data_IF_784516249430
#
_entry.id   IF_784516249430
#
_cell.length_a   1.000
_cell.length_b   1.000
_cell.length_c   1.000
_cell.angle_alpha   90.00
_cell.angle_beta   90.00
_cell.angle_gamma   90.00
#
_symmetry.space_group_name_H-M   'P 1'
#
loop_
_entity.id
_entity.type
_entity.pdbx_description
1 polymer ?
#
# COMPACT_ATOMS: atom_id res chain seq x y z
N UNK A 1 -13.04 13.63 12.03
CA UNK A 1 -14.18 12.96 13.15
C UNK A 1 -13.82 12.95 14.30
N UNK A 2 -12.91 12.25 14.64
CA UNK A 2 -12.30 12.05 16.01
C UNK A 2 -11.37 12.94 16.60
N UNK A 3 -11.18 13.13 17.50
CA UNK A 3 -10.16 14.18 18.98
C UNK A 3 -8.74 13.71 18.26
N UNK A 4 -8.76 12.25 18.25
CA UNK A 4 -7.22 11.61 17.86
C UNK A 4 -7.08 12.57 16.40
N UNK A 5 -7.57 11.32 15.58
CA UNK A 5 -7.54 12.09 13.75
C UNK A 5 -7.51 13.62 13.88
N UNK A 6 -7.80 14.54 14.49
CA UNK A 6 -7.97 16.16 14.67
C UNK A 6 -6.58 16.12 14.94
N UNK A 7 -6.11 15.53 16.35
CA UNK A 7 -4.51 15.71 16.52
C UNK A 7 -3.44 15.18 15.74
N UNK A 8 -3.38 14.30 15.54
CA UNK A 8 -3.12 13.42 14.67
C UNK A 8 -2.36 14.71 13.07
N UNK A 9 -3.30 14.92 12.79
CA UNK A 9 -3.82 15.77 11.02
C UNK A 9 -3.13 17.24 11.60
N UNK A 10 -3.30 17.86 12.91
CA UNK A 10 -2.88 19.43 13.49
C UNK A 10 -3.69 20.14 13.07
N UNK A 11 -5.33 19.39 12.56
CA UNK A 11 -6.47 20.53 12.23
C UNK A 11 -6.68 21.45 13.46
N UNK A 12 -7.01 22.67 13.20
CA UNK A 12 -7.32 23.63 14.08
C UNK A 12 -9.20 23.25 14.14
N UNK A 13 -10.13 23.02 13.65
CA UNK A 13 -11.29 22.73 13.24
C UNK A 13 -11.68 22.20 14.46
N UNK A 14 -12.55 21.67 15.42
CA UNK A 14 -13.28 21.03 16.44
C UNK A 14 -13.56 19.79 15.63
N UNK A 15 -13.50 18.69 16.60
CA UNK A 15 -13.94 17.40 15.74
C UNK A 15 -15.62 17.03 15.77
N UNK A 16 -16.08 16.39 14.75
CA UNK A 16 -17.58 15.93 14.80
C UNK A 16 -17.26 15.44 16.63
N UNK A 17 -17.05 14.88 17.18
CA UNK A 17 -17.08 14.11 18.68
C UNK A 17 -16.96 15.54 19.74
N UNK A 18 -16.51 16.51 19.57
CA UNK A 18 -16.33 17.55 20.25
C UNK A 18 -17.56 18.64 19.96
N UNK A 19 -18.12 18.93 18.32
CA UNK A 19 -18.65 19.83 17.97
C UNK A 19 -20.29 19.27 18.29
N UNK A 20 -20.53 17.69 17.91
CA UNK A 20 -21.72 17.17 17.88
C UNK A 20 -21.53 15.93 18.82
N UNK A 21 -21.65 16.10 19.95
CA UNK A 21 -21.40 14.50 20.76
C UNK A 21 -22.24 13.57 21.29
N UNK A 22 -23.68 13.89 20.77
CA UNK A 22 -24.79 13.34 20.80
C UNK A 22 -24.90 12.35 19.73
N UNK A 23 -24.63 13.45 18.26
CA UNK A 23 -25.00 12.70 16.96
C UNK A 23 -23.36 11.56 16.81
N UNK A 24 -22.32 12.17 17.29
CA UNK A 24 -21.20 11.36 17.27
C UNK A 24 -21.32 10.10 17.57
N UNK A 25 -22.05 9.69 18.77
CA UNK A 25 -22.45 8.83 19.97
C UNK A 25 -23.48 7.52 18.91
N UNK A 26 -24.30 8.45 18.25
CA UNK A 26 -25.72 7.70 17.54
C UNK A 26 -24.77 7.20 16.07
N UNK A 27 -23.57 7.79 15.26
CA UNK A 27 -22.90 7.20 14.48
C UNK A 27 -22.20 5.96 15.09
N UNK A 28 -21.44 6.22 16.15
CA UNK A 28 -20.58 4.78 16.77
C UNK A 28 -21.71 4.31 16.99
N UNK A 29 -22.81 3.82 17.39
CA UNK A 29 -23.48 2.74 17.75
C UNK A 29 -23.97 2.24 16.05
N UNK A 30 -24.11 2.98 15.04
CA UNK A 30 -24.36 2.40 13.89
C UNK A 30 -23.15 2.05 13.51
N UNK A 31 -22.12 2.51 13.33
CA UNK A 31 -20.94 1.70 12.87
C UNK A 31 -20.47 0.11 13.66
N UNK A 32 -20.56 0.40 14.95
CA UNK A 32 -20.63 -1.36 15.39
C UNK A 32 -21.66 -2.21 15.00
N UNK A 33 -22.39 -1.62 14.89
CA UNK A 33 -24.24 -2.38 14.41
C UNK A 33 -23.35 -3.25 13.20
N UNK A 34 -23.20 -1.91 12.15
CA UNK A 34 -22.69 -2.37 10.86
C UNK A 34 -21.51 -3.43 10.57
N UNK A 35 -20.26 -3.10 11.49
CA UNK A 35 -19.39 -4.04 11.23
C UNK A 35 -19.81 -5.08 11.90
N UNK A 36 -20.53 -5.59 12.80
CA UNK A 36 -20.59 -7.19 13.66
C UNK A 36 -22.32 -7.44 12.22
N UNK A 37 -22.58 -6.67 11.84
CA UNK A 37 -23.60 -7.72 10.92
C UNK A 37 -22.90 -8.06 9.72
N UNK A 38 -22.02 -6.98 8.70
CA UNK A 38 -21.20 -7.82 8.12
C UNK A 38 -20.17 -8.27 7.99
N UNK A 39 -19.50 -8.39 9.26
CA UNK A 39 -18.10 -8.82 10.36
C UNK A 39 -17.38 -8.67 9.50
N UNK A 40 -17.41 -7.40 8.88
CA UNK A 40 -16.36 -6.48 7.93
C UNK A 40 -15.90 -5.04 8.27
N UNK A 41 -15.12 -4.78 7.75
CA UNK A 41 -14.86 -3.24 7.73
C UNK A 41 -15.32 -2.57 6.78
N UNK A 42 -16.69 -1.48 7.37
CA UNK A 42 -17.26 -0.89 6.64
C UNK A 42 -17.41 0.60 6.81
N UNK A 43 -16.94 0.72 5.31
CA UNK A 43 -17.14 2.82 4.09
C UNK A 43 -18.30 3.05 4.44
N UNK A 44 -18.84 4.06 5.12
CA UNK A 44 -19.77 4.67 5.78
C UNK A 44 -20.22 5.85 5.21
N UNK A 45 -21.28 6.26 4.24
CA UNK A 45 -21.56 7.56 3.92
C UNK A 45 -22.82 8.15 4.46
N UNK A 46 -22.29 9.31 5.48
CA UNK A 46 -23.60 10.06 6.17
C UNK A 46 -23.77 11.52 6.13
N UNK A 47 -24.59 11.94 6.31
CA UNK A 47 -25.16 13.48 6.59
C UNK A 47 -25.28 13.56 7.70
N UNK A 48 -25.14 15.21 8.30
CA UNK A 48 -26.25 15.47 9.59
C UNK A 48 -26.69 16.89 9.29
N UNK A 49 -27.90 16.89 9.68
CA UNK A 49 -28.72 18.27 8.92
C UNK A 49 -29.84 17.73 10.66
N UNK A 50 -30.09 19.49 10.75
CA UNK A 50 -30.93 19.68 12.00
C UNK A 50 -30.28 18.88 13.19
N UNK A 51 -29.17 18.30 13.47
CA UNK A 51 -28.40 17.45 14.47
C UNK A 51 -29.00 15.93 14.34
N UNK A 52 -29.88 15.50 13.48
CA UNK A 52 -30.41 14.29 13.06
C UNK A 52 -29.55 13.90 11.97
N UNK A 53 -28.65 12.64 12.33
CA UNK A 53 -28.11 11.70 11.54
C UNK A 53 -28.84 10.92 10.92
N UNK A 54 -28.05 11.23 9.25
CA UNK A 54 -28.93 10.05 7.96
C UNK A 54 -27.46 9.14 7.66
N UNK A 55 -27.97 8.21 7.90
CA UNK A 55 -26.84 7.37 6.74
C UNK A 55 -26.79 7.59 5.19
N UNK A 56 -26.20 7.43 4.39
CA UNK A 56 -26.84 7.35 3.28
C UNK A 56 -26.25 5.94 2.05
N UNK A 57 -25.20 5.47 2.73
CA UNK A 57 -24.39 4.53 2.07
C UNK A 57 -23.61 4.14 2.92
N UNK A 58 -23.40 2.37 2.90
CA UNK A 58 -22.10 1.45 3.51
C UNK A 58 -21.58 0.45 2.26
N UNK A 59 -20.88 0.31 2.11
CA UNK A 59 -20.06 -0.80 1.61
C UNK A 59 -18.59 -1.13 2.23
N UNK A 60 -18.03 -2.87 1.97
CA UNK A 60 -17.06 -2.71 2.29
C UNK A 60 -15.73 -1.98 2.06
N UNK A 61 -15.46 -1.93 2.72
CA UNK A 61 -13.98 -0.91 2.63
C UNK A 61 -12.90 -1.10 1.91
N UNK A 62 -12.95 -0.31 0.87
CA UNK A 62 -11.15 -0.61 -0.02
C UNK A 62 -10.12 -0.86 1.16
N UNK A 63 -8.97 -1.52 1.15
CA UNK A 63 -7.75 -1.73 1.75
C UNK A 63 -6.80 -2.45 1.00
N UNK A 64 -5.40 -1.58 1.78
CA UNK A 64 -4.26 -2.60 0.94
C UNK A 64 -3.86 -3.44 1.24
N UNK A 65 -2.77 -4.38 1.06
CA UNK A 65 -2.57 -5.40 1.52
C UNK A 65 -2.24 -5.55 3.22
N UNK A 66 -1.72 -4.70 3.46
CA UNK A 66 -1.39 -4.14 5.04
C UNK A 66 -2.16 -4.20 5.82
N UNK A 67 -3.43 -3.14 5.20
CA UNK A 67 -4.57 -2.58 6.18
C UNK A 67 -5.46 -4.00 6.21
N UNK A 68 -5.34 -4.69 5.29
CA UNK A 68 -6.28 -5.97 4.98
C UNK A 68 -5.73 -6.72 6.07
N UNK A 69 -4.42 -7.40 6.04
CA UNK A 69 -3.70 -8.22 7.48
C UNK A 69 -4.10 -7.40 8.59
N UNK A 70 -3.94 -6.21 9.38
CA UNK A 70 -4.05 -5.69 10.30
C UNK A 70 -5.63 -5.70 10.69
N UNK A 71 -6.19 -5.51 9.53
CA UNK A 71 -7.69 -5.33 10.01
C UNK A 71 -8.32 -7.16 9.95
N UNK A 72 -7.70 -7.78 9.91
CA UNK A 72 -8.31 -9.55 9.82
C UNK A 72 -8.00 -9.80 11.32
N UNK A 73 -6.71 -9.04 11.68
CA UNK A 73 -6.32 -9.75 12.65
C UNK A 73 -6.99 -8.98 13.79
N UNK A 74 -7.05 -7.59 13.81
CA UNK A 74 -8.20 -7.06 14.98
C UNK A 74 -9.28 -7.38 14.64
N UNK A 75 -9.92 -7.79 13.55
CA UNK A 75 -11.40 -8.75 14.05
C UNK A 75 -11.54 -10.05 14.68
N UNK A 76 -10.51 -10.95 14.90
CA UNK A 76 -10.32 -11.79 15.45
C UNK A 76 -9.89 -11.56 16.65
N UNK A 77 -9.28 -10.36 17.46
CA UNK A 77 -9.03 -9.82 18.41
C UNK A 77 -10.24 -9.62 19.09
N UNK A 78 -11.15 -8.89 18.40
CA UNK A 78 -12.64 -8.45 18.77
C UNK A 78 -13.55 -9.94 18.82
N UNK A 79 -13.35 -10.72 18.23
CA UNK A 79 -14.48 -11.61 18.37
C UNK A 79 -15.05 -11.62 17.67
N UNK A 80 -15.28 -11.08 16.54
CA UNK A 80 -16.13 -10.18 15.20
C UNK A 80 -15.73 -11.96 14.36
N UNK A 81 -14.54 -12.52 13.85
CA UNK A 81 -14.55 -13.59 12.97
C UNK A 81 -13.65 -14.82 13.63
N UNK A 82 -13.30 -15.80 13.20
CA UNK A 82 -12.64 -17.00 13.54
C UNK A 82 -10.82 -16.52 12.79
N UNK A 83 -10.39 -17.11 13.54
CA UNK A 83 -8.65 -17.18 12.51
C UNK A 83 -8.72 -18.06 11.45
N UNK A 84 -9.26 -18.79 10.85
CA UNK A 84 -9.93 -19.69 9.47
C UNK A 84 -10.58 -18.64 8.81
N UNK A 85 -11.18 -17.52 9.21
CA UNK A 85 -11.88 -16.58 8.47
C UNK A 85 -11.21 -15.47 8.24
N UNK A 86 -10.14 -15.05 9.16
CA UNK A 86 -9.52 -14.12 8.82
C UNK A 86 -8.13 -14.50 7.62
N UNK A 87 -7.64 -15.79 7.47
CA UNK A 87 -6.58 -16.19 6.67
C UNK A 87 -7.54 -16.11 5.23
N UNK A 88 -8.80 -16.87 5.79
CA UNK A 88 -9.38 -16.85 4.05
C UNK A 88 -9.76 -15.79 3.44
N UNK A 89 -9.97 -14.63 3.94
CA UNK A 89 -10.00 -13.47 3.70
C UNK A 89 -8.80 -12.83 2.90
N UNK A 90 -7.95 -12.87 3.11
CA UNK A 90 -6.18 -12.30 3.07
C UNK A 90 -6.06 -12.96 1.38
N UNK A 91 -5.80 -12.18 0.50
CA UNK A 91 -5.71 -12.31 -1.61
C UNK A 91 -3.84 -12.89 -1.19
N UNK A 92 -3.69 -14.15 -1.60
CA UNK A 92 -2.44 -14.60 -1.39
C UNK A 92 -1.26 -13.89 -2.20
N UNK A 93 -1.65 -13.44 -3.32
CA UNK A 93 -0.71 -12.72 -4.24
C UNK A 93 -0.50 -10.94 -3.64
N UNK A 94 -1.69 -10.57 -2.56
CA UNK A 94 -1.53 -9.45 -2.08
C UNK A 94 -0.16 -9.39 -0.90
N UNK A 95 -0.14 -10.43 -0.18
CA UNK A 95 0.62 -10.91 0.67
C UNK A 95 2.33 -10.67 0.37
N UNK A 96 2.44 -10.93 -0.89
CA UNK A 96 3.80 -10.77 -1.43
C UNK A 96 4.45 -9.88 -1.73
N UNK A 97 3.69 -8.87 -2.39
CA UNK A 97 4.10 -7.54 -1.32
C UNK A 97 4.35 -6.81 -0.69
N UNK A 98 4.39 -7.29 0.88
CA UNK A 98 4.10 -7.31 2.06
C UNK A 98 5.91 -7.78 2.59
N UNK A 99 6.14 -8.52 1.28
CA UNK A 99 7.53 -9.06 1.62
C UNK A 99 8.81 -8.64 1.34
N UNK A 100 8.38 -7.45 0.30
CA UNK A 100 9.21 -7.05 -0.57
C UNK A 100 9.93 -5.48 0.62
N UNK A 101 11.48 -5.18 0.79
CA UNK A 101 11.57 -3.90 1.09
C UNK A 101 10.93 -2.85 0.87
N UNK A 102 10.73 -2.14 1.87
CA UNK A 102 9.65 -0.76 1.62
C UNK A 102 10.66 0.71 2.33
N UNK A 103 10.40 1.92 2.08
CA UNK A 103 11.18 2.45 2.42
C UNK A 103 10.57 3.06 3.62
N UNK A 104 11.46 3.81 4.63
CA UNK A 104 10.78 4.37 6.00
C UNK A 104 10.14 5.52 5.26
N UNK A 105 8.52 5.60 6.58
CA UNK A 105 8.38 6.50 6.43
C UNK A 105 8.87 7.80 6.93
N UNK A 106 9.29 7.46 7.53
CA UNK A 106 9.40 8.03 8.94
C UNK A 106 10.98 8.96 8.83
N UNK A 107 11.88 8.58 7.41
CA UNK A 107 12.45 9.67 6.80
C UNK A 107 12.05 10.83 6.22
N UNK A 108 12.85 12.06 5.73
CA UNK A 108 12.76 13.19 4.89
C UNK A 108 13.80 12.22 3.58
N UNK A 109 12.92 12.11 2.80
CA UNK A 109 13.29 11.61 1.30
C UNK A 109 13.56 12.63 0.77
N UNK A 110 14.91 13.10 -0.13
CA UNK A 110 15.07 14.33 -1.11
C UNK A 110 14.52 13.35 -2.57
N UNK A 111 13.22 13.35 -2.99
CA UNK A 111 12.82 12.97 -4.21
C UNK A 111 13.36 14.55 -5.35
N UNK A 112 14.11 13.50 -6.16
CA UNK A 112 14.70 14.01 -7.09
C UNK A 112 14.13 13.72 -8.40
N UNK A 113 13.37 12.66 -8.29
CA UNK A 113 12.53 12.09 -9.58
C UNK A 113 11.30 10.83 -9.16
N UNK A 114 10.80 11.65 -10.33
CA UNK A 114 9.42 10.08 -9.99
C UNK A 114 9.43 9.73 -11.37
N UNK A 115 9.32 7.79 -11.10
CA UNK A 115 8.94 7.03 -12.36
C UNK A 115 7.41 6.29 -11.78
N UNK A 116 7.44 5.30 -12.59
CA UNK A 116 6.70 4.35 -13.09
C UNK A 116 6.80 3.25 -12.64
N UNK A 117 6.20 2.65 -11.54
CA UNK A 117 7.03 0.95 -10.70
C UNK A 117 6.48 0.21 -11.47
N UNK A 118 7.55 -0.44 -11.93
CA UNK A 118 7.28 -2.09 -12.59
C UNK A 118 7.52 -2.81 -11.90
N UNK A 119 7.71 -3.11 -10.86
CA UNK A 119 7.60 -4.25 -9.54
C UNK A 119 7.87 -3.92 -8.40
N UNK A 120 7.30 -4.41 -7.31
CA UNK A 120 7.44 -3.96 -6.40
C UNK A 120 8.30 -4.01 -4.93
N UNK A 121 8.35 -3.11 -4.09
CA UNK A 121 9.58 -2.79 -3.30
C UNK A 121 10.81 -1.32 -3.42
N UNK A 122 11.49 -1.43 -2.98
CA UNK A 122 12.27 -0.49 -2.49
C UNK A 122 14.21 -0.96 -2.68
N UNK A 123 14.60 -0.66 -3.76
CA UNK A 123 15.87 -0.75 -3.37
C UNK A 123 16.95 0.64 -3.44
N UNK A 124 18.18 0.41 -2.73
CA UNK A 124 19.02 1.31 -2.68
C UNK A 124 20.74 0.86 -2.46
N UNK A 125 21.51 1.29 -3.36
CA UNK A 125 22.76 1.39 -3.94
C UNK A 125 23.33 2.38 -4.68
N UNK A 126 24.60 2.06 -5.28
CA UNK A 126 25.42 3.09 -5.85
C UNK A 126 24.51 3.06 -7.31
N UNK A 127 24.84 3.63 -8.02
CA UNK A 127 23.98 4.36 -9.47
C UNK A 127 25.77 3.63 -10.41
N UNK A 128 25.02 3.10 -11.27
CA UNK A 128 25.51 2.44 -12.44
C UNK A 128 25.82 2.52 -14.18
N UNK A 129 25.90 2.77 -15.00
CA UNK A 129 25.31 3.13 -16.40
C UNK A 129 25.83 1.96 -16.83
N UNK A 130 26.76 0.70 -16.82
CA UNK A 130 26.61 -0.24 -17.32
C UNK A 130 26.33 -1.93 -17.07
N UNK A 131 26.34 -2.96 -17.86
CA UNK A 131 26.11 -4.31 -17.04
C UNK A 131 27.33 -4.56 -16.27
N UNK A 132 28.63 -4.65 -17.08
CA UNK A 132 29.73 -4.92 -15.97
C UNK A 132 30.04 -4.17 -15.12
N UNK A 133 30.15 -2.57 -14.86
CA UNK A 133 30.11 -2.18 -13.79
C UNK A 133 28.75 -2.88 -12.71
N UNK A 134 28.04 -3.10 -13.31
CA UNK A 134 27.21 -3.99 -12.14
C UNK A 134 27.30 -5.14 -11.72
N UNK A 135 27.92 -5.30 -12.51
CA UNK A 135 28.33 -7.34 -11.95
C UNK A 135 29.95 -7.11 -11.64
N UNK A 136 30.67 -6.05 -12.16
CA UNK A 136 32.05 -6.21 -10.56
C UNK A 136 31.70 -5.85 -9.26
N UNK A 137 30.84 -4.56 -9.23
CA UNK A 137 30.66 -4.20 -8.15
C UNK A 137 29.28 -5.41 -6.99
N UNK A 138 28.92 -5.88 -7.74
CA UNK A 138 27.67 -6.94 -6.81
C UNK A 138 29.59 -8.18 -6.75
N UNK A 139 29.98 -8.43 -7.62
CA UNK A 139 31.44 -9.39 -7.20
C UNK A 139 32.52 -8.89 -5.74
N UNK A 140 31.76 -7.64 -5.47
CA UNK A 140 32.48 -6.79 -4.08
C UNK A 140 31.99 -6.59 -3.21
N UNK A 141 30.62 -7.12 -3.28
CA UNK A 141 29.24 -7.21 -2.55
C UNK A 141 28.72 -5.84 -2.27
N UNK A 142 29.07 -5.01 -3.06
CA UNK A 142 28.24 -3.60 -3.34
C UNK A 142 27.19 -3.55 -3.97
N UNK A 143 26.02 -3.11 -3.28
CA UNK A 143 24.39 -2.72 -3.94
C UNK A 143 24.47 -2.14 -4.90
N UNK A 144 24.04 -2.19 -6.21
CA UNK A 144 23.65 -1.31 -7.27
C UNK A 144 22.66 -0.87 -7.82
N UNK A 145 22.40 0.43 -8.46
CA UNK A 145 21.20 0.52 -8.98
C UNK A 145 21.49 0.68 -10.58
N UNK A 146 21.50 0.13 -11.13
CA UNK A 146 21.19 -0.12 -12.98
C UNK A 146 20.62 0.95 -13.58
N UNK A 147 21.42 1.94 -14.14
CA UNK A 147 20.11 2.89 -14.75
C UNK A 147 20.77 3.10 -15.73
N UNK A 148 19.72 3.09 -17.04
CA UNK A 148 19.51 2.65 -18.54
C UNK A 148 18.79 3.36 -19.38
N UNK A 149 18.83 3.82 -20.75
CA UNK A 149 17.38 4.37 -21.37
C UNK A 149 16.70 3.43 -21.30
N UNK A 150 17.05 2.38 -22.04
CA UNK A 150 16.38 1.24 -22.14
C UNK A 150 17.31 -0.14 -21.90
N UNK A 151 16.39 -0.90 -21.44
CA UNK A 151 17.28 -2.48 -21.18
C UNK A 151 17.24 -3.28 -22.55
N UNK A 152 18.61 -3.90 -22.82
CA UNK A 152 18.80 -4.94 -23.85
C UNK A 152 19.07 -6.46 -23.17
N UNK A 153 18.59 -7.16 -24.53
CA UNK A 153 19.15 -8.67 -23.46
C UNK A 153 20.54 -9.16 -22.96
N UNK A 154 21.23 -7.76 -23.89
CA UNK A 154 22.93 -8.03 -23.03
C UNK A 154 22.74 -7.39 -21.80
N UNK A 155 22.49 -7.14 -21.43
CA UNK A 155 22.19 -6.55 -20.06
C UNK A 155 21.80 -7.25 -19.11
N UNK A 156 21.34 -8.60 -19.10
CA UNK A 156 20.34 -9.54 -18.23
C UNK A 156 21.45 -9.44 -17.18
N UNK A 157 22.73 -9.73 -17.12
CA UNK A 157 23.81 -10.06 -16.46
C UNK A 157 23.65 -8.74 -15.43
N UNK A 158 23.80 -7.77 -15.57
CA UNK A 158 23.98 -6.49 -14.75
C UNK A 158 22.38 -6.10 -14.22
N UNK A 159 21.06 -6.86 -14.86
CA UNK A 159 20.09 -6.44 -14.65
C UNK A 159 19.85 -7.78 -13.39
N UNK A 160 20.57 -8.80 -13.08
CA UNK A 160 20.42 -9.61 -12.16
C UNK A 160 21.66 -9.04 -11.07
N UNK A 161 22.69 -8.45 -10.97
CA UNK A 161 23.46 -8.00 -10.45
C UNK A 161 23.05 -7.13 -9.35
N UNK A 162 22.50 -6.35 -10.35
CA UNK A 162 21.86 -4.87 -9.53
C UNK A 162 20.47 -5.07 -8.48
N UNK A 163 20.49 -4.72 -7.61
CA UNK A 163 18.99 -4.49 -6.85
C UNK A 163 18.03 -3.43 -7.06
N UNK A 164 18.49 -2.89 -8.07
CA UNK A 164 17.30 -2.27 -8.87
C UNK A 164 17.50 -2.04 -10.08
N UNK A 165 16.24 -1.34 -10.78
CA UNK A 165 16.62 -1.38 -12.32
C UNK A 165 15.92 0.02 -12.32
N UNK A 166 16.55 1.11 -12.96
CA UNK A 166 15.81 2.23 -13.55
C UNK A 166 16.07 2.70 -14.98
N UNK A 167 15.17 2.71 -15.60
CA UNK A 167 15.19 3.04 -16.94
C UNK A 167 14.20 4.95 -17.46
N UNK A 168 14.91 5.27 -18.52
CA UNK A 168 13.97 6.18 -18.73
C UNK A 168 12.67 5.81 -20.20
N UNK A 169 12.86 4.52 -20.76
CA UNK A 169 11.99 4.34 -22.00
C UNK A 169 10.80 2.92 -21.71
N UNK A 170 11.72 2.41 -20.17
CA UNK A 170 10.82 0.79 -20.05
C UNK A 170 12.17 -0.42 -20.42
N UNK A 171 11.25 -1.28 -19.59
CA UNK A 171 12.60 -2.78 -19.74
C UNK A 171 11.92 -3.36 -21.08
N UNK A 172 12.85 -3.80 -21.92
CA UNK A 172 12.25 -4.76 -23.13
C UNK A 172 11.94 -5.48 -22.98
N UNK A 173 12.17 -6.26 -21.90
CA UNK A 173 11.83 -7.87 -21.20
C UNK A 173 10.62 -7.44 -20.32
N UNK A 174 10.46 -6.96 -19.58
CA UNK A 174 8.81 -6.66 -19.56
C UNK A 174 7.80 -6.54 -20.16
N UNK A 175 7.89 -5.84 -21.77
CA UNK A 175 7.48 -5.83 -22.80
C UNK A 175 7.21 -7.05 -23.08
N UNK A 176 7.78 -7.90 -23.40
CA UNK A 176 7.72 -9.12 -24.21
C UNK A 176 6.40 -9.90 -23.36
N UNK A 177 6.94 -10.23 -21.87
CA UNK A 177 5.80 -11.03 -21.40
C UNK A 177 4.58 -10.75 -21.22
N UNK A 178 4.05 -9.34 -21.16
CA UNK A 178 3.09 -8.74 -21.08
C UNK A 178 2.43 -8.98 -22.62
N UNK A 179 2.92 -9.13 -23.54
CA UNK A 179 2.31 -9.56 -25.23
C UNK A 179 1.87 -10.90 -25.37
N UNK A 180 2.57 -11.69 -24.43
CA UNK A 180 2.40 -13.11 -24.53
C UNK A 180 1.36 -13.53 -23.62
N UNK A 181 0.77 -12.82 -22.41
CA UNK A 181 -0.40 -13.25 -21.81
C UNK A 181 -1.81 -12.38 -22.22
N UNK A 182 -1.66 -11.75 -22.93
CA UNK A 182 -2.83 -11.34 -23.96
C UNK A 182 -3.22 -12.06 -25.25
N UNK A 183 -2.56 -13.63 -25.24
CA UNK A 183 -2.43 -14.30 -26.49
C UNK A 183 -3.07 -15.51 -25.99
N UNK A 184 -3.46 -15.32 -24.96
CA UNK A 184 -4.19 -17.09 -23.86
C UNK A 184 -5.27 -16.69 -23.17
#
# INVERSE_FOLDING_TARGET
ITKKARNESKQKKLSMEEAMPSVYKKLKEILFKLERHYKDMQDVEFTVENKILWILQTRSGKRTAKSAVKIAVDMVKEKLISKKQAVLRLDPNSLDTLLHPTLDNNEKLNVIANGLPASPGAASGKVVFSSDDAERLNGMMQNTILVRVETSPEDINGMHAAKGILTARGCLLYTSDAADERRR
#
